data_IF_292284011500
#
_entry.id   IF_292284011500
#
_cell.length_a   1.000
_cell.length_b   1.000
_cell.length_c   1.000
_cell.angle_alpha   90.00
_cell.angle_beta   90.00
_cell.angle_gamma   90.00
#
_symmetry.space_group_name_H-M   'P 1'
#
loop_
_entity.id
_entity.type
_entity.pdbx_description
1 polymer ?
#
# COMPACT_ATOMS: atom_id res chain seq x y z
N UNK A 1 -10.65 0.04 -34.90
CA UNK A 1 -9.62 -0.68 -35.28
C UNK A 1 -8.69 -0.91 -34.04
N UNK A 2 -8.61 -2.44 -34.07
CA UNK A 2 -8.84 -2.98 -32.67
C UNK A 2 -7.12 -3.55 -32.82
N UNK A 3 -5.58 -3.00 -32.29
CA UNK A 3 -4.54 -3.59 -32.68
C UNK A 3 -4.81 -5.07 -31.64
N UNK A 4 -4.35 -6.47 -32.41
CA UNK A 4 -4.76 -7.29 -32.19
C UNK A 4 -3.16 -7.52 -31.53
N UNK A 5 -2.97 -8.05 -30.70
CA UNK A 5 -1.45 -8.68 -29.55
C UNK A 5 -1.03 -9.57 -29.84
N UNK A 6 -0.60 -10.61 -31.15
CA UNK A 6 -0.32 -11.47 -31.64
C UNK A 6 0.94 -12.58 -31.13
N UNK A 7 1.08 -12.43 -30.05
CA UNK A 7 2.29 -13.05 -29.36
C UNK A 7 2.11 -12.98 -27.62
N UNK A 8 0.62 -12.78 -26.95
CA UNK A 8 0.97 -12.93 -25.79
C UNK A 8 0.60 -14.60 -25.96
N UNK A 9 1.47 -15.18 -25.25
CA UNK A 9 1.43 -16.62 -24.49
C UNK A 9 1.27 -16.67 -22.99
N UNK A 10 -0.27 -16.61 -22.52
CA UNK A 10 -0.29 -17.11 -21.47
C UNK A 10 0.93 -17.89 -20.89
N UNK A 11 1.59 -17.00 -19.85
CA UNK A 11 2.74 -18.46 -18.83
C UNK A 11 2.21 -19.43 -18.52
N UNK A 12 2.56 -20.66 -18.18
CA UNK A 12 2.33 -21.74 -16.71
C UNK A 12 1.90 -20.86 -15.81
N UNK A 13 0.64 -20.67 -14.91
CA UNK A 13 0.45 -20.48 -13.68
C UNK A 13 1.38 -21.20 -12.69
N UNK A 14 2.77 -20.65 -12.27
CA UNK A 14 3.48 -21.00 -11.49
C UNK A 14 2.82 -19.54 -10.46
N UNK A 15 2.27 -20.48 -9.34
CA UNK A 15 1.77 -19.87 -8.34
C UNK A 15 2.49 -18.60 -8.56
N UNK A 16 2.16 -17.32 -8.25
CA UNK A 16 3.47 -16.37 -8.30
C UNK A 16 3.79 -16.22 -6.99
N UNK A 17 5.30 -16.93 -6.90
CA UNK A 17 6.05 -17.59 -5.75
C UNK A 17 6.39 -15.65 -5.60
N UNK A 18 6.08 -14.79 -4.82
CA UNK A 18 6.12 -13.81 -4.81
C UNK A 18 7.19 -13.91 -3.75
N UNK A 19 8.98 -13.57 -4.60
CA UNK A 19 10.10 -12.84 -4.07
C UNK A 19 10.15 -12.42 -2.11
N UNK A 20 10.14 -13.05 -1.50
CA UNK A 20 10.04 -12.11 -0.45
C UNK A 20 11.43 -11.13 -0.50
N UNK A 21 10.84 -9.76 -0.13
CA UNK A 21 12.20 -8.50 0.01
C UNK A 21 12.57 -8.68 0.90
N UNK A 22 14.32 -8.44 0.16
CA UNK A 22 15.40 -8.57 1.61
C UNK A 22 15.06 -7.85 2.31
N UNK A 23 16.03 -7.75 3.74
CA UNK A 23 15.37 -6.41 4.81
C UNK A 23 15.67 -5.48 4.29
N UNK A 24 16.97 -4.99 3.93
CA UNK A 24 17.70 -3.68 3.15
C UNK A 24 16.23 -3.22 1.99
N UNK A 25 15.52 -4.20 1.06
CA UNK A 25 14.53 -4.00 0.35
C UNK A 25 13.60 -3.27 1.33
N UNK A 26 13.27 -4.26 2.55
CA UNK A 26 11.75 -3.75 3.01
C UNK A 26 11.98 -2.66 3.49
N UNK A 27 13.30 -1.96 3.97
CA UNK A 27 13.56 -0.75 4.54
C UNK A 27 13.43 0.54 3.60
N UNK A 28 14.19 -0.11 2.64
CA UNK A 28 13.82 1.19 1.41
C UNK A 28 12.29 1.41 1.31
N UNK A 29 11.65 -0.01 0.62
CA UNK A 29 10.23 -0.07 0.56
C UNK A 29 9.42 0.71 1.35
N UNK A 30 10.29 0.33 3.12
CA UNK A 30 9.33 1.03 4.05
C UNK A 30 9.37 2.94 3.87
N UNK A 31 10.50 3.12 3.98
CA UNK A 31 11.15 4.54 3.81
C UNK A 31 10.28 4.94 2.15
N UNK A 32 10.39 4.74 1.04
CA UNK A 32 9.77 5.11 0.21
C UNK A 32 8.27 5.42 0.40
N UNK A 33 7.28 4.47 1.05
CA UNK A 33 5.99 4.88 1.13
C UNK A 33 5.81 5.59 2.56
N UNK A 34 6.45 5.68 3.21
CA UNK A 34 6.37 6.76 4.15
C UNK A 34 6.25 7.79 3.95
N UNK A 35 7.17 8.43 2.38
CA UNK A 35 7.20 9.62 1.92
C UNK A 35 6.07 10.13 1.66
N UNK A 36 6.12 9.25 0.29
CA UNK A 36 4.76 9.03 -0.65
C UNK A 36 3.70 8.86 0.28
N UNK A 37 2.76 7.98 0.94
CA UNK A 37 1.86 8.01 1.51
C UNK A 37 1.63 9.22 2.22
N UNK A 38 2.91 9.47 3.02
CA UNK A 38 2.85 10.78 4.20
C UNK A 38 2.13 12.07 3.13
N UNK A 39 3.02 12.74 1.97
CA UNK A 39 2.75 13.24 1.13
C UNK A 39 1.14 13.64 0.75
N UNK A 40 0.82 12.21 0.18
CA UNK A 40 -0.38 12.25 -0.05
C UNK A 40 -1.71 12.76 0.67
N UNK A 41 -1.47 11.58 1.91
CA UNK A 41 -2.05 12.16 3.04
C UNK A 41 -2.66 13.70 3.50
N UNK A 42 -1.37 14.06 3.69
CA UNK A 42 -1.29 15.98 3.97
C UNK A 42 -1.78 17.08 2.98
N UNK A 43 -1.75 16.15 1.99
CA UNK A 43 -2.64 17.34 0.79
C UNK A 43 -3.69 16.50 1.04
N UNK A 44 -4.30 15.46 0.47
CA UNK A 44 -5.76 15.21 0.89
C UNK A 44 -6.23 14.51 1.90
N UNK A 45 -6.18 14.36 3.20
CA UNK A 45 -6.25 13.66 3.95
C UNK A 45 -6.63 12.28 4.55
N UNK A 46 -6.45 11.69 3.07
CA UNK A 46 -6.36 10.08 3.20
C UNK A 46 -5.65 9.80 1.72
N UNK A 47 -5.42 8.39 1.83
CA UNK A 47 -4.85 7.48 0.33
C UNK A 47 -5.72 6.44 0.28
N UNK A 48 -5.61 5.45 -0.72
CA UNK A 48 -6.12 4.22 -1.20
C UNK A 48 -4.67 3.70 -1.60
N UNK A 49 -4.00 2.68 -1.28
CA UNK A 49 -2.97 1.60 -1.66
C UNK A 49 -3.68 0.33 -1.97
N UNK A 50 -3.01 0.03 -2.83
CA UNK A 50 -2.70 -1.58 -3.14
C UNK A 50 -2.51 -2.46 -2.44
N UNK A 51 -2.96 -3.50 -1.89
CA UNK A 51 -2.21 -4.35 -0.61
C UNK A 51 -2.63 -6.23 -0.88
N UNK A 52 -2.38 -7.04 -1.96
CA UNK A 52 -2.34 -7.95 -2.35
C UNK A 52 -1.93 -8.81 -1.35
N UNK A 53 -0.79 -8.75 -0.54
CA UNK A 53 -0.08 -9.72 -0.24
C UNK A 53 -0.44 -9.22 1.68
N UNK A 54 -0.70 -10.03 2.69
CA UNK A 54 -0.48 -10.03 4.10
C UNK A 54 0.80 -9.09 4.32
N UNK A 55 2.14 -9.27 3.88
CA UNK A 55 2.70 -8.80 4.21
C UNK A 55 3.31 -7.58 4.03
N UNK A 56 2.55 -6.69 2.56
CA UNK A 56 2.12 -5.36 2.14
C UNK A 56 1.29 -5.15 3.12
N UNK A 57 -0.01 -5.27 3.66
CA UNK A 57 -0.96 -4.72 4.54
C UNK A 57 0.08 -4.61 5.97
N UNK A 58 1.22 -5.72 6.49
CA UNK A 58 1.36 -5.33 7.29
C UNK A 58 2.55 -4.54 7.58
N UNK A 59 2.87 -4.08 6.42
CA UNK A 59 3.84 -3.13 5.90
C UNK A 59 3.38 -1.59 5.98
N UNK A 60 2.20 -1.59 5.75
CA UNK A 60 1.29 -0.47 5.26
C UNK A 60 0.90 -0.20 7.09
N UNK A 61 0.53 -0.33 7.38
CA UNK A 61 0.20 -0.67 9.56
C UNK A 61 1.10 -0.04 9.65
N UNK A 62 1.95 -0.36 9.67
CA UNK A 62 3.33 -0.09 10.42
C UNK A 62 4.13 1.14 9.78
N UNK A 63 3.55 1.70 8.70
CA UNK A 63 3.87 3.06 7.96
C UNK A 63 2.76 3.46 8.45
N UNK A 64 1.49 3.35 8.57
CA UNK A 64 1.25 4.11 9.27
C UNK A 64 0.69 4.74 10.99
N UNK A 65 1.62 3.60 11.52
CA UNK A 65 2.27 4.05 13.19
C UNK A 65 3.00 4.76 12.98
N UNK A 66 4.13 4.63 12.11
CA UNK A 66 5.33 5.67 11.87
C UNK A 66 5.06 7.35 11.63
N UNK A 67 3.93 7.37 10.32
CA UNK A 67 3.55 8.35 10.29
C UNK A 67 2.62 8.99 11.41
N UNK A 68 2.08 8.27 12.38
CA UNK A 68 1.74 8.82 13.66
C UNK A 68 2.43 9.26 14.78
N UNK A 69 3.22 8.63 14.79
CA UNK A 69 4.49 9.40 15.57
C UNK A 69 5.33 10.37 15.13
N UNK A 70 5.49 10.48 13.67
CA UNK A 70 6.04 11.38 13.44
C UNK A 70 4.72 12.95 13.66
N UNK A 71 4.09 12.71 12.90
CA UNK A 71 3.16 13.95 13.00
C UNK A 71 2.49 14.01 14.32
N UNK A 72 2.37 13.47 15.34
CA UNK A 72 1.85 13.69 16.59
C UNK A 72 0.07 13.44 16.62
N UNK A 73 -0.33 12.82 15.49
CA UNK A 73 -1.83 13.20 15.07
C UNK A 73 -2.07 11.67 14.34
N UNK A 74 -3.00 11.07 15.10
CA UNK A 74 -3.35 8.94 14.45
C UNK A 74 -4.01 9.53 12.77
N UNK A 75 -2.76 8.35 12.55
CA UNK A 75 -3.46 7.53 11.21
C UNK A 75 -3.91 6.62 10.95
N UNK A 76 -5.48 6.35 10.56
CA UNK A 76 -5.80 5.00 10.65
C UNK A 76 -5.74 4.39 9.39
N UNK A 77 -5.76 2.88 9.72
CA UNK A 77 -5.31 2.65 8.36
C UNK A 77 -6.30 1.21 8.60
N UNK A 78 -7.16 1.43 7.55
CA UNK A 78 -8.29 0.16 7.41
C UNK A 78 -8.45 -0.21 5.78
N UNK A 79 -8.52 -1.52 6.12
CA UNK A 79 -8.85 -2.30 5.09
C UNK A 79 -10.67 -1.72 3.75
N UNK A 80 -10.00 -1.11 2.74
CA UNK A 80 -11.32 -0.47 2.09
C UNK A 80 -11.79 -1.70 1.34
N UNK A 81 -10.68 -2.54 1.01
CA UNK A 81 -11.32 -4.27 0.42
C UNK A 81 -10.31 -5.27 0.72
N UNK A 82 -10.49 -6.55 -0.32
CA UNK A 82 -9.72 -7.57 0.11
C UNK A 82 -8.68 -7.23 -0.32
N UNK A 83 -8.26 -6.20 -1.19
CA UNK A 83 -6.91 -6.10 -1.81
C UNK A 83 -6.56 -4.96 -1.87
N UNK A 84 -6.77 -3.95 -1.19
CA UNK A 84 -6.82 -2.15 -0.38
C UNK A 84 -7.05 -2.08 0.71
N UNK A 85 -6.27 -0.79 1.16
CA UNK A 85 -5.83 -0.62 2.45
C UNK A 85 -6.07 0.81 2.04
N UNK A 86 -6.73 1.52 3.17
CA UNK A 86 -6.66 3.58 3.10
C UNK A 86 -5.94 3.79 4.44
N UNK A 87 -5.44 4.58 4.56
CA UNK A 87 -4.86 5.39 5.32
C UNK A 87 -5.19 6.88 5.30
N UNK A 88 -5.20 7.50 6.41
CA UNK A 88 -6.18 8.27 6.73
C UNK A 88 -6.22 9.12 8.18
N UNK A 89 -6.05 10.43 8.09
CA UNK A 89 -5.89 11.27 9.25
C UNK A 89 -6.87 11.40 10.05
N UNK A 90 -7.34 11.77 11.38
CA UNK A 90 -8.50 11.52 12.43
C UNK A 90 -9.44 12.57 11.27
N UNK A 91 -10.83 12.17 11.37
CA UNK A 91 -11.62 13.00 10.45
C UNK A 91 -12.12 12.59 9.24
N UNK A 92 -11.19 11.37 8.63
CA UNK A 92 -11.25 11.40 7.07
C UNK A 92 -11.16 9.70 7.07
N UNK A 93 -11.61 8.75 7.98
CA UNK A 93 -11.57 7.44 8.26
C UNK A 93 -12.76 6.98 7.69
N UNK A 94 -12.99 5.70 7.43
CA UNK A 94 -14.03 5.07 6.69
C UNK A 94 -15.06 5.18 8.19
N UNK A 95 -15.78 5.54 7.92
CA UNK A 95 -16.88 5.26 8.88
C UNK A 95 -17.57 3.97 8.82
N UNK A 96 -17.44 2.95 10.49
CA UNK A 96 -18.37 2.03 9.91
C UNK A 96 -19.69 1.66 9.48
#
# INVERSE_FOLDING_TARGET
>A
MIRELYNVRTAPSERATTTPLTPDEERRCRATLFTELGNRIADCGWVRFPAHSREERARLVDVGRMLSEHWGMTVTVEAEDECALRLSLAGHALRP
#
